data_IF_060249431316
#
_entry.id   IF_060249431316
#
_cell.length_a   1.000
_cell.length_b   1.000
_cell.length_c   1.000
_cell.angle_alpha   90.00
_cell.angle_beta   90.00
_cell.angle_gamma   90.00
#
_symmetry.space_group_name_H-M   'P 1'
#
loop_
_entity.id
_entity.type
_entity.pdbx_description
1 polymer ?
#
# COMPACT_ATOMS: atom_id res chain seq x y z
N UNK A 1 3.71 -15.69 -6.39
CA UNK A 1 3.52 -14.05 -5.40
C UNK A 1 4.31 -13.21 -6.26
N UNK A 2 2.89 -12.36 -7.16
CA UNK A 2 3.52 -10.84 -7.95
C UNK A 2 3.29 -9.30 -7.58
N UNK A 3 3.74 -8.61 -7.11
CA UNK A 3 3.56 -7.64 -6.89
C UNK A 3 3.10 -7.01 -7.99
N UNK A 4 2.26 -5.64 -7.34
CA UNK A 4 1.29 -5.31 -8.55
C UNK A 4 1.44 -3.68 -7.99
N UNK A 5 1.61 -2.61 -8.92
CA UNK A 5 1.39 -1.26 -8.82
C UNK A 5 0.01 -0.27 -8.77
N UNK A 6 -1.21 -0.20 -8.56
CA UNK A 6 -2.36 0.40 -8.63
C UNK A 6 -2.80 1.35 -8.01
N UNK A 7 -3.41 2.45 -9.19
CA UNK A 7 -3.56 3.97 -8.42
C UNK A 7 -4.68 3.98 -7.86
N UNK A 8 -5.57 2.78 -7.27
CA UNK A 8 -6.85 2.57 -6.20
C UNK A 8 -6.41 1.15 -6.01
N UNK A 9 -6.95 1.04 -4.59
CA UNK A 9 -7.15 -0.15 -3.50
C UNK A 9 -8.07 0.10 -2.61
N UNK A 10 -8.94 0.88 -2.06
CA UNK A 10 -9.60 1.10 -1.27
C UNK A 10 -10.84 -0.54 -1.30
N UNK A 11 -11.29 -1.39 -2.81
CA UNK A 11 -11.09 -2.20 -2.75
C UNK A 11 -11.07 -3.65 -1.94
N UNK A 12 -9.41 -3.31 -2.03
CA UNK A 12 -8.07 -4.11 -1.60
C UNK A 12 -8.03 -4.22 -0.59
N UNK A 13 -8.59 -3.11 0.66
CA UNK A 13 -8.35 -2.64 2.00
C UNK A 13 -9.65 -3.54 2.39
N UNK A 14 -11.13 -3.45 1.83
CA UNK A 14 -12.22 -3.91 2.23
C UNK A 14 -11.91 -5.45 2.56
N UNK A 15 -10.93 -5.93 2.32
CA UNK A 15 -10.26 -7.50 2.12
C UNK A 15 -10.20 -7.76 3.75
N UNK A 16 -9.72 -6.42 4.24
CA UNK A 16 -8.89 -6.60 5.68
C UNK A 16 -9.95 -6.71 6.68
N UNK A 17 -9.83 -7.35 8.01
CA UNK A 17 -10.51 -6.98 9.46
C UNK A 17 -11.24 -5.67 9.64
N UNK A 18 -12.25 -5.26 10.08
CA UNK A 18 -12.19 -3.87 9.98
C UNK A 18 -11.08 -3.44 10.81
N UNK A 19 -11.02 -3.44 12.21
CA UNK A 19 -9.78 -3.69 13.07
C UNK A 19 -8.66 -3.05 12.38
N UNK A 20 -8.02 -3.35 11.43
CA UNK A 20 -7.03 -3.51 10.25
C UNK A 20 -7.27 -2.33 9.42
N UNK A 21 -8.32 -2.04 8.78
CA UNK A 21 -9.01 -0.90 7.77
C UNK A 21 -8.36 0.55 8.29
N UNK A 22 -7.49 0.97 9.08
CA UNK A 22 -6.80 2.19 9.78
C UNK A 22 -7.13 2.76 8.16
N UNK A 23 -7.48 4.41 8.98
CA UNK A 23 -7.71 5.64 7.76
C UNK A 23 -6.26 5.67 7.20
N UNK A 24 -5.01 5.40 7.74
CA UNK A 24 -3.86 5.73 7.08
C UNK A 24 -3.38 4.99 5.62
N UNK A 25 -4.30 3.56 6.00
CA UNK A 25 -4.00 3.04 4.36
C UNK A 25 -5.15 3.47 3.55
N UNK A 26 -6.19 4.31 3.94
CA UNK A 26 -7.06 4.54 2.98
C UNK A 26 -6.73 5.33 1.40
N UNK A 27 -7.00 5.59 0.43
CA UNK A 27 -6.82 6.30 -0.75
C UNK A 27 -7.28 8.04 -0.30
N UNK A 28 -7.86 8.51 0.11
CA UNK A 28 -8.08 9.42 1.00
C UNK A 28 -6.83 10.26 1.02
N UNK A 29 -7.18 9.16 2.77
CA UNK A 29 -5.76 9.63 3.47
C UNK A 29 -4.36 10.36 2.65
N UNK A 30 -3.96 9.08 1.79
CA UNK A 30 -2.69 9.20 1.02
C UNK A 30 -2.65 10.48 -0.22
N UNK A 31 -3.76 10.35 -0.70
CA UNK A 31 -4.14 11.31 -1.66
C UNK A 31 -3.88 13.03 -0.53
N UNK A 32 -4.18 13.12 0.35
CA UNK A 32 -4.17 14.69 1.41
C UNK A 32 -2.88 14.86 1.31
N UNK A 33 -2.09 13.78 1.68
CA UNK A 33 -0.83 14.35 1.77
C UNK A 33 0.17 14.31 0.48
N UNK A 34 -0.68 14.06 -1.05
CA UNK A 34 0.31 14.55 -1.81
C UNK A 34 0.45 15.50 -2.40
N UNK A 35 2.09 16.03 -2.68
CA UNK A 35 2.16 17.48 -3.27
C UNK A 35 2.29 17.04 -5.14
N UNK A 36 2.63 18.29 -5.25
CA UNK A 36 2.84 18.41 -6.57
C UNK A 36 3.67 17.64 -7.71
N UNK A 37 3.37 16.55 -8.30
CA UNK A 37 3.75 15.75 -9.17
C UNK A 37 4.50 14.36 -8.57
N UNK A 38 3.05 14.52 -7.32
CA UNK A 38 3.31 12.89 -6.93
C UNK A 38 2.27 11.92 -7.16
N UNK A 39 2.78 11.36 -7.65
CA UNK A 39 1.78 10.34 -8.01
C UNK A 39 1.23 8.61 -6.47
N UNK A 40 -0.13 8.93 -6.73
CA UNK A 40 -0.84 8.23 -5.23
C UNK A 40 -1.22 6.72 -5.84
N UNK A 41 -0.31 6.01 -5.28
CA UNK A 41 -0.10 4.42 -5.23
C UNK A 41 0.00 3.91 -4.35
N UNK A 42 -0.19 2.12 -4.65
CA UNK A 42 -0.36 1.39 -3.89
C UNK A 42 0.22 -0.39 -4.26
N UNK A 43 1.03 -0.47 -3.60
CA UNK A 43 1.74 -2.10 -3.85
C UNK A 43 1.08 -2.91 -3.56
N UNK A 44 0.75 -3.98 -4.56
CA UNK A 44 -0.52 -4.77 -4.28
C UNK A 44 0.91 -6.55 -4.12
N UNK A 45 0.79 -7.05 -2.91
CA UNK A 45 0.69 -8.42 -3.43
C UNK A 45 -0.58 -9.60 -2.93
N UNK A 46 -0.86 -10.41 -3.80
CA UNK A 46 -2.27 -11.41 -3.71
C UNK A 46 -1.62 -12.33 -3.88
N UNK A 47 -2.44 -13.62 -2.86
CA UNK A 47 -2.17 -14.52 -2.92
C UNK A 47 -3.36 -15.66 -2.21
N UNK A 48 -4.47 -15.90 -3.21
CA UNK A 48 -5.79 -16.76 -3.05
C UNK A 48 -6.27 -15.46 -2.46
N UNK A 49 -6.81 -15.54 -1.02
CA UNK A 49 -7.75 -14.74 0.05
C UNK A 49 -6.45 -13.99 0.96
N UNK A 50 -5.23 -14.03 0.87
CA UNK A 50 -4.15 -13.10 1.70
C UNK A 50 -3.71 -12.58 0.68
N UNK A 51 -3.59 -11.18 1.00
CA UNK A 51 -3.21 -9.94 0.55
C UNK A 51 -2.63 -9.13 1.52
N UNK A 52 -1.22 -8.56 0.52
CA UNK A 52 -0.12 -7.54 1.27
C UNK A 52 -0.76 -5.62 0.58
N UNK A 53 -1.05 -5.43 1.19
CA UNK A 53 -0.95 -3.81 0.68
C UNK A 53 0.13 -2.67 1.64
N UNK A 54 0.87 -1.64 0.79
CA UNK A 54 1.18 -0.83 0.91
C UNK A 54 1.28 1.02 0.06
N UNK A 55 0.19 1.47 0.67
CA UNK A 55 0.08 2.83 0.18
C UNK A 55 1.27 3.47 -0.05
N UNK A 56 2.01 4.41 -0.82
CA UNK A 56 2.85 5.41 -1.21
C UNK A 56 2.39 6.20 -1.87
N UNK A 57 3.32 7.44 -1.82
CA UNK A 57 3.55 8.64 -3.02
C UNK A 57 4.70 8.43 -3.54
N UNK A 58 4.50 7.70 -5.03
CA UNK A 58 5.43 7.91 -5.85
C UNK A 58 5.86 9.43 -6.44
N UNK A 59 7.12 9.76 -6.92
CA UNK A 59 7.40 10.60 -7.26
C UNK A 59 8.74 10.47 -8.28
N UNK A 60 9.09 11.24 -9.55
CA UNK A 60 9.79 11.39 -10.06
C UNK A 60 11.40 11.99 -9.78
N UNK A 61 12.40 11.64 -9.84
CA UNK A 61 13.93 12.21 -8.90
C UNK A 61 14.88 11.94 -10.31
N UNK A 62 15.20 12.68 -10.93
CA UNK A 62 16.64 12.42 -11.75
C UNK A 62 16.36 11.05 -12.67
N UNK A 63 15.22 10.65 -12.99
CA UNK A 63 14.68 9.60 -14.32
C UNK A 63 14.81 8.33 -13.70
N UNK A 64 14.55 8.63 -11.82
CA UNK A 64 14.19 7.56 -11.39
C UNK A 64 13.07 7.58 -10.87
N UNK A 65 12.42 6.46 -10.09
CA UNK A 65 11.12 6.84 -9.04
C UNK A 65 11.59 7.06 -7.75
N UNK A 66 11.05 7.42 -6.69
CA UNK A 66 11.73 7.77 -5.55
C UNK A 66 9.98 7.48 -4.99
N UNK A 67 9.72 7.14 -3.50
CA UNK A 67 8.34 7.05 -2.81
C UNK A 67 8.79 7.21 -1.77
N UNK A 68 7.75 7.54 -1.19
CA UNK A 68 7.55 7.91 0.57
C UNK A 68 6.10 7.44 0.98
N UNK A 69 6.09 7.46 2.09
CA UNK A 69 4.61 7.21 2.71
C UNK A 69 4.43 8.59 3.68
N UNK A 70 2.87 9.20 3.56
CA UNK A 70 2.47 10.11 4.75
C UNK A 70 3.14 9.76 5.85
N UNK A 71 3.52 10.78 6.64
CA UNK A 71 3.53 10.81 7.93
C UNK A 71 4.86 9.91 8.84
N UNK A 72 5.59 8.49 7.74
CA UNK A 72 6.13 7.77 8.35
C UNK A 72 5.18 6.67 8.82
N UNK A 73 3.80 6.57 8.78
CA UNK A 73 2.52 5.48 9.17
C UNK A 73 2.38 4.42 7.83
N UNK A 74 3.62 4.22 6.78
CA UNK A 74 3.34 3.54 6.01
C UNK A 74 4.14 2.42 5.53
N UNK A 75 4.24 1.63 6.80
CA UNK A 75 3.93 0.17 6.95
C UNK A 75 3.15 -0.63 6.08
N UNK A 76 3.64 -1.56 5.61
CA UNK A 76 3.03 -2.87 4.72
C UNK A 76 1.86 -3.73 5.65
N UNK A 77 0.58 -3.68 5.27
CA UNK A 77 -0.06 -4.20 5.75
C UNK A 77 -0.49 -5.47 5.04
N UNK A 78 -1.03 -6.58 6.20
CA UNK A 78 -1.42 -8.28 6.12
C UNK A 78 -2.55 -8.52 6.29
N UNK A 79 -3.68 -8.87 5.42
CA UNK A 79 -4.73 -9.66 6.19
C UNK A 79 -4.37 -10.77 6.81
N UNK A 80 -2.86 -11.29 6.50
CA UNK A 80 -2.62 -12.60 6.72
C UNK A 80 -1.53 -13.29 8.07
N UNK A 81 -1.72 -13.80 9.09
CA UNK A 81 -1.57 -13.60 10.42
C UNK A 81 -0.41 -14.51 10.12
N UNK A 82 0.10 -15.39 9.47
CA UNK A 82 1.14 -16.50 9.25
C UNK A 82 2.13 -15.60 8.68
N UNK A 83 3.48 -15.46 9.68
CA UNK A 83 4.93 -15.07 9.64
C UNK A 83 5.33 -15.50 8.17
N UNK A 84 5.18 -16.72 8.09
CA UNK A 84 6.02 -17.26 7.47
C UNK A 84 5.69 -16.82 5.46
N UNK A 85 4.04 -17.24 5.31
CA UNK A 85 3.78 -15.85 4.15
C UNK A 85 3.94 -14.77 4.21
N UNK A 86 4.25 -13.62 5.26
CA UNK A 86 4.27 -12.68 5.05
C UNK A 86 5.81 -12.17 4.79
N UNK A 87 6.83 -13.33 5.30
CA UNK A 87 8.28 -12.75 4.44
C UNK A 87 8.35 -13.82 3.61
N UNK A 88 7.76 -13.85 2.42
CA UNK A 88 7.68 -14.42 1.19
C UNK A 88 6.51 -12.92 0.31
N UNK A 89 5.65 -12.60 1.01
CA UNK A 89 5.06 -11.55 0.09
C UNK A 89 5.84 -10.36 0.48
N UNK A 90 6.72 -9.86 1.46
CA UNK A 90 6.92 -8.59 1.36
C UNK A 90 8.97 -8.79 0.90
#
# INVERSE_FOLDING_TARGET
MQVTLVPSWDDKLSRFPAEQQDVYFTEAYVRLAAGQGSEVMCAVCEDGPNIVLLPFLRRTFRGYYDFETPYGYGGPISNCPDAAWNARAL
#
